data_IF_423371072789
#
_entry.id   IF_423371072789
#
_cell.length_a   1.000
_cell.length_b   1.000
_cell.length_c   1.000
_cell.angle_alpha   90.00
_cell.angle_beta   90.00
_cell.angle_gamma   90.00
#
_symmetry.space_group_name_H-M   'P 1'
#
loop_
_entity.id
_entity.type
_entity.pdbx_description
1 polymer ?
#
# COMPACT_ATOMS: atom_id res chain seq x y z
N UNK A 1 -13.65 36.75 10.17
CA UNK A 1 -12.65 36.32 9.75
C UNK A 1 -11.64 36.03 11.00
N UNK A 2 -11.24 34.96 11.48
CA UNK A 2 -10.33 34.85 12.86
C UNK A 2 -8.82 35.02 12.21
N UNK A 3 -8.63 36.13 12.96
CA UNK A 3 -6.62 36.46 12.99
C UNK A 3 -5.90 35.34 13.00
N UNK A 4 -5.40 34.90 12.41
CA UNK A 4 -4.10 33.79 11.62
C UNK A 4 -2.92 35.02 12.72
N UNK A 5 -2.84 34.35 13.55
CA UNK A 5 -1.10 34.58 13.88
C UNK A 5 0.05 34.80 12.79
N UNK A 6 0.63 35.83 12.77
CA UNK A 6 2.22 35.32 11.35
C UNK A 6 3.14 34.49 12.07
N UNK A 7 3.12 33.42 11.39
CA UNK A 7 4.41 32.19 11.89
C UNK A 7 3.42 31.17 12.19
N UNK A 8 1.95 31.02 12.65
CA UNK A 8 1.50 29.79 12.71
C UNK A 8 1.22 28.86 11.38
N UNK A 9 1.76 27.83 11.73
CA UNK A 9 1.60 26.39 10.35
C UNK A 9 0.64 25.77 10.71
N UNK A 10 -0.43 25.18 10.23
CA UNK A 10 -1.20 23.98 10.58
C UNK A 10 -0.94 22.58 11.09
N UNK A 11 0.46 22.73 11.10
CA UNK A 11 1.22 21.34 11.98
C UNK A 11 1.17 21.73 13.84
N UNK A 12 1.76 23.13 13.58
CA UNK A 12 1.57 23.97 14.80
C UNK A 12 0.14 23.60 15.84
N UNK A 13 -1.02 23.60 15.03
CA UNK A 13 -2.34 24.08 15.44
C UNK A 13 -2.75 22.13 15.72
N UNK A 14 -1.98 21.34 14.94
CA UNK A 14 -2.22 20.02 14.85
C UNK A 14 -1.74 19.39 16.47
N UNK A 15 -0.14 19.68 16.38
CA UNK A 15 0.40 19.39 17.92
C UNK A 15 -0.21 20.25 18.86
N UNK A 16 -0.91 20.98 19.00
CA UNK A 16 -1.14 21.83 20.34
C UNK A 16 -2.36 21.05 20.48
N UNK A 17 -3.50 20.66 19.21
CA UNK A 17 -4.49 19.79 19.86
C UNK A 17 -4.30 18.50 20.19
N UNK A 18 -3.38 17.96 19.49
CA UNK A 18 -2.43 16.55 20.07
C UNK A 18 -2.10 16.77 22.06
N UNK A 19 -1.44 17.93 21.81
CA UNK A 19 -0.68 18.01 23.38
C UNK A 19 -1.66 18.24 24.26
N UNK A 20 -2.57 19.29 24.22
CA UNK A 20 -4.00 19.05 24.60
C UNK A 20 -4.87 18.18 24.86
N UNK A 21 -5.08 17.34 24.24
CA UNK A 21 -5.89 15.83 24.79
C UNK A 21 -5.40 14.56 25.32
N UNK A 22 -3.83 14.56 25.25
CA UNK A 22 -2.87 13.50 25.77
C UNK A 22 -2.71 14.03 27.59
N UNK A 23 -2.90 15.77 28.06
CA UNK A 23 -3.22 16.28 29.30
C UNK A 23 -4.74 16.03 29.59
N UNK A 24 -5.71 15.66 29.31
CA UNK A 24 -7.05 15.40 29.37
C UNK A 24 -7.06 14.42 29.80
N UNK A 25 -8.40 13.67 30.90
CA UNK A 25 -8.85 12.81 31.31
C UNK A 25 -10.19 12.60 30.55
N UNK A 26 -10.06 11.03 30.60
CA UNK A 26 -11.02 10.39 29.73
C UNK A 26 -12.34 11.18 30.23
N UNK A 27 -13.21 11.60 28.95
CA UNK A 27 -14.59 12.63 29.21
C UNK A 27 -15.09 12.47 27.88
N UNK A 28 -16.40 13.70 27.90
CA UNK A 28 -17.03 14.13 26.88
C UNK A 28 -16.61 14.93 26.05
N UNK A 29 -15.42 15.87 26.90
CA UNK A 29 -14.66 17.32 26.37
C UNK A 29 -13.80 16.36 25.50
N UNK A 30 -12.74 15.44 26.05
CA UNK A 30 -11.96 14.89 25.31
C UNK A 30 -12.29 13.92 24.59
N UNK A 31 -13.36 13.68 24.13
CA UNK A 31 -13.85 13.23 22.95
C UNK A 31 -14.27 14.12 22.15
N UNK A 32 -14.67 15.30 22.55
CA UNK A 32 -15.23 16.67 21.68
C UNK A 32 -13.62 16.80 20.81
N UNK A 33 -12.63 17.00 21.88
CA UNK A 33 -11.40 17.17 21.32
C UNK A 33 -10.68 15.96 19.89
N UNK A 34 -11.03 15.05 20.49
CA UNK A 34 -10.50 14.25 19.54
C UNK A 34 -11.46 14.06 18.29
N UNK A 35 -12.67 14.48 18.11
CA UNK A 35 -13.18 14.47 16.92
C UNK A 35 -12.80 15.87 16.22
N UNK A 36 -12.36 17.23 16.91
CA UNK A 36 -11.56 18.53 16.43
C UNK A 36 -10.54 17.52 15.97
N UNK A 37 -9.23 17.51 16.19
CA UNK A 37 -8.10 17.03 15.53
C UNK A 37 -8.06 15.80 14.65
N UNK A 38 -9.43 15.31 14.68
CA UNK A 38 -9.73 14.54 13.56
C UNK A 38 -10.24 15.05 12.34
N UNK A 39 -11.06 15.65 12.91
CA UNK A 39 -11.03 16.96 11.86
C UNK A 39 -10.52 17.95 10.80
N UNK A 40 -9.50 18.32 11.72
CA UNK A 40 -8.38 18.83 11.76
C UNK A 40 -6.96 18.38 10.95
N UNK A 41 -6.87 16.44 11.03
CA UNK A 41 -5.53 16.32 10.71
C UNK A 41 -6.47 15.73 8.89
N UNK A 42 -7.99 15.22 9.01
CA UNK A 42 -8.51 15.00 7.48
C UNK A 42 -8.77 16.16 6.80
N UNK A 43 -8.56 17.47 7.22
CA UNK A 43 -8.41 18.83 6.30
C UNK A 43 -6.83 18.67 5.98
N UNK A 44 -6.12 18.75 6.55
CA UNK A 44 -4.63 18.42 6.67
C UNK A 44 -4.33 18.06 5.45
N UNK A 45 -4.37 16.97 5.56
CA UNK A 45 -4.14 15.64 4.55
C UNK A 45 -4.71 15.85 3.35
N UNK A 46 -5.84 16.32 3.62
CA UNK A 46 -6.77 16.88 2.15
C UNK A 46 -5.98 18.48 1.25
N UNK A 47 -5.94 18.97 2.24
CA UNK A 47 -5.67 20.62 1.33
C UNK A 47 -4.38 20.96 1.64
N UNK A 48 -3.54 20.56 2.17
CA UNK A 48 -2.27 21.22 2.84
C UNK A 48 -1.08 19.82 3.33
N UNK A 49 -1.62 18.79 2.82
CA UNK A 49 -0.18 18.05 2.44
C UNK A 49 -0.29 17.59 0.95
N UNK A 50 1.27 17.63 0.70
CA UNK A 50 1.88 17.15 -0.64
C UNK A 50 2.04 15.68 -0.53
N UNK A 51 1.70 15.03 -1.59
CA UNK A 51 1.67 13.46 -1.74
C UNK A 51 2.46 13.23 -3.00
N UNK A 52 3.40 12.04 -2.62
CA UNK A 52 3.91 11.12 -4.29
C UNK A 52 3.57 10.37 -4.02
N UNK A 53 2.96 9.27 -4.76
CA UNK A 53 3.51 7.59 -5.28
C UNK A 53 4.67 7.37 -5.78
N UNK A 54 5.16 6.90 -5.49
CA UNK A 54 6.54 6.03 -5.86
C UNK A 54 6.41 4.71 -6.18
N UNK A 55 6.43 4.06 -7.85
CA UNK A 55 5.82 3.01 -8.29
C UNK A 55 7.30 2.45 -8.66
N UNK A 56 7.79 1.52 -8.46
CA UNK A 56 8.27 0.04 -8.66
C UNK A 56 8.71 0.18 -9.98
N UNK A 57 10.35 0.24 -10.16
CA UNK A 57 10.80 0.22 -11.98
C UNK A 57 10.39 -0.84 -12.71
N UNK A 58 10.14 -2.06 -11.89
CA UNK A 58 9.97 -3.70 -12.95
C UNK A 58 8.61 -3.51 -12.77
N UNK A 59 7.30 -2.51 -12.31
CA UNK A 59 6.11 -2.72 -12.58
C UNK A 59 5.56 -2.10 -14.45
N UNK A 60 5.14 -3.28 -14.70
CA UNK A 60 5.40 -3.22 -16.33
C UNK A 60 3.63 -2.30 -16.69
N UNK A 61 2.89 -2.24 -15.86
CA UNK A 61 1.49 -2.10 -16.12
C UNK A 61 1.19 -0.67 -15.10
N UNK A 62 1.93 0.04 -14.95
CA UNK A 62 1.48 1.11 -13.34
C UNK A 62 0.10 1.44 -13.91
N UNK A 63 -0.47 1.56 -12.41
CA UNK A 63 -1.59 2.45 -12.32
C UNK A 63 -1.32 3.97 -12.56
N UNK A 64 -2.33 4.48 -13.56
CA UNK A 64 -2.71 5.84 -13.90
C UNK A 64 -3.03 6.52 -13.09
N UNK A 65 -2.30 6.76 -11.54
CA UNK A 65 -3.17 7.34 -10.32
C UNK A 65 -2.93 8.48 -10.22
N UNK A 66 -2.67 9.27 -11.32
CA UNK A 66 -2.52 10.79 -11.75
C UNK A 66 -4.13 10.98 -12.10
N UNK A 67 -4.49 10.58 -13.27
CA UNK A 67 -5.60 10.65 -14.08
C UNK A 67 -6.64 9.84 -13.18
N UNK A 68 -6.77 8.63 -12.50
CA UNK A 68 -8.09 8.61 -12.05
C UNK A 68 -8.01 8.80 -10.99
N UNK A 69 -7.61 9.25 -10.06
CA UNK A 69 -7.64 9.73 -8.64
C UNK A 69 -6.81 11.16 -7.96
N UNK A 70 -5.71 11.08 -8.77
CA UNK A 70 -5.10 13.05 -8.64
C UNK A 70 -4.05 12.80 -7.17
N UNK A 71 -3.18 11.70 -7.83
CA UNK A 71 -2.30 11.33 -7.08
C UNK A 71 -0.68 11.55 -8.40
N UNK A 72 -0.03 12.39 -8.19
CA UNK A 72 1.28 12.27 -8.57
C UNK A 72 1.96 10.88 -8.35
N UNK A 73 2.67 10.34 -9.45
CA UNK A 73 3.43 9.15 -9.51
C UNK A 73 4.75 9.29 -10.27
N UNK A 74 5.78 9.09 -9.34
CA UNK A 74 7.14 8.67 -9.85
C UNK A 74 7.97 7.58 -9.74
N UNK A 75 8.90 7.20 -10.47
CA UNK A 75 9.73 5.81 -10.69
C UNK A 75 10.35 5.88 -8.91
N UNK A 76 9.99 4.95 -8.51
CA UNK A 76 10.61 4.52 -7.08
C UNK A 76 12.72 5.03 -7.45
N UNK A 77 13.38 5.42 -6.66
CA UNK A 77 14.76 5.30 -6.60
C UNK A 77 15.69 4.02 -6.76
N UNK A 78 16.20 3.82 -6.92
CA UNK A 78 17.00 2.65 -7.27
C UNK A 78 18.23 2.16 -6.21
N UNK A 79 18.45 1.46 -5.63
CA UNK A 79 19.14 0.70 -4.42
C UNK A 79 20.38 2.16 -4.54
N UNK A 80 21.20 1.93 -5.58
CA UNK A 80 22.50 3.10 -5.49
C UNK A 80 22.05 4.53 -5.27
N UNK A 81 21.03 4.74 -5.51
CA UNK A 81 20.61 6.23 -5.41
C UNK A 81 20.18 6.68 -3.60
N UNK A 82 19.32 5.38 -3.50
CA UNK A 82 18.27 5.56 -2.14
C UNK A 82 19.34 5.26 -1.42
N UNK A 83 20.22 4.06 -1.40
CA UNK A 83 20.58 3.17 -0.28
C UNK A 83 19.78 2.20 -0.05
N UNK A 84 18.35 1.85 -0.31
CA UNK A 84 17.48 1.08 0.31
C UNK A 84 16.90 0.55 -1.53
N UNK A 85 16.51 -1.16 -0.89
CA UNK A 85 15.86 -1.45 -1.93
C UNK A 85 14.55 -1.35 -2.20
N UNK A 86 14.00 -1.77 -3.18
CA UNK A 86 12.54 -1.20 -4.03
C UNK A 86 11.73 -2.78 -2.70
N UNK A 87 10.55 -2.27 -2.49
CA UNK A 87 10.01 -2.75 -1.50
C UNK A 87 8.46 -2.97 -2.17
N UNK A 88 7.58 -3.70 -2.65
CA UNK A 88 5.95 -3.58 -2.95
C UNK A 88 6.50 -3.03 -4.38
N UNK A 89 5.05 -2.79 -5.09
CA UNK A 89 4.93 -2.16 -6.41
C UNK A 89 4.72 -0.85 -6.39
N UNK A 90 3.96 -0.17 -5.03
CA UNK A 90 3.70 1.24 -4.64
C UNK A 90 3.85 1.72 -3.18
N UNK A 91 5.03 2.84 -2.87
CA UNK A 91 5.10 3.56 -1.62
C UNK A 91 4.68 5.00 -1.94
N UNK A 92 4.25 5.63 -0.66
CA UNK A 92 3.60 6.91 -1.06
C UNK A 92 4.84 7.67 0.38
N UNK A 93 4.46 8.84 -0.16
CA UNK A 93 5.83 10.23 1.02
C UNK A 93 5.01 11.23 0.18
N UNK A 94 5.41 11.64 1.93
CA UNK A 94 4.37 12.88 2.72
C UNK A 94 5.55 14.36 2.16
N UNK A 95 5.01 15.11 2.34
CA UNK A 95 6.10 16.34 2.31
C UNK A 95 5.31 17.17 2.79
N UNK A 96 5.72 17.75 4.01
CA UNK A 96 5.23 18.17 5.25
C UNK A 96 6.24 19.74 5.42
N UNK A 97 5.31 20.69 5.32
CA UNK A 97 5.56 22.20 5.91
C UNK A 97 5.52 22.49 7.28
N UNK A 98 6.22 22.25 8.65
CA UNK A 98 6.47 22.02 9.57
C UNK A 98 6.18 22.99 10.38
N UNK A 99 7.53 24.02 10.42
CA UNK A 99 7.55 25.51 10.29
C UNK A 99 7.53 25.34 11.96
N UNK A 100 7.18 24.47 12.87
CA UNK A 100 7.75 24.30 14.64
C UNK A 100 8.99 24.82 14.80
N UNK A 101 8.75 25.93 16.04
CA UNK A 101 10.23 26.26 16.41
C UNK A 101 11.43 24.64 16.56
N UNK A 102 12.38 24.91 16.11
CA UNK A 102 13.42 23.84 16.22
C UNK A 102 13.30 22.74 16.08
N UNK A 103 12.50 22.44 14.50
CA UNK A 103 11.98 21.96 13.84
C UNK A 103 12.56 21.98 12.25
N UNK A 104 12.98 22.05 11.27
CA UNK A 104 13.25 21.83 10.13
C UNK A 104 11.66 22.69 9.31
N UNK A 105 12.11 23.57 8.41
CA UNK A 105 11.03 24.46 8.27
C UNK A 105 10.34 23.38 6.97
N UNK A 106 10.61 22.41 6.59
CA UNK A 106 10.07 21.27 5.80
C UNK A 106 10.77 19.47 5.62
N UNK A 107 10.14 18.40 5.73
CA UNK A 107 10.91 17.31 5.66
C UNK A 107 9.93 16.87 4.63
N UNK A 108 10.41 15.38 4.27
CA UNK A 108 9.50 14.59 3.81
C UNK A 108 9.90 12.76 4.43
N UNK A 109 8.61 12.21 4.58
CA UNK A 109 8.55 11.01 5.38
C UNK A 109 8.10 9.88 4.19
N UNK A 110 8.27 8.93 3.88
CA UNK A 110 7.71 8.06 3.51
C UNK A 110 6.75 7.33 4.58
N UNK A 111 5.03 7.18 3.94
CA UNK A 111 4.10 6.79 4.71
C UNK A 111 4.42 5.24 4.77
N UNK A 112 4.20 4.64 6.08
CA UNK A 112 4.28 3.29 6.82
C UNK A 112 3.40 2.45 6.13
N UNK A 113 3.38 2.51 4.63
CA UNK A 113 2.08 1.61 3.84
C UNK A 113 2.82 1.04 2.55
N UNK A 114 3.04 -0.22 2.36
CA UNK A 114 3.22 -0.89 1.04
C UNK A 114 2.36 -1.42 0.20
N UNK A 115 1.77 -0.99 -0.81
CA UNK A 115 1.42 -1.83 -1.75
C UNK A 115 1.56 -2.78 -2.33
N UNK A 116 1.67 -3.80 -2.79
CA UNK A 116 1.47 -4.96 -3.54
C UNK A 116 0.61 -5.01 -4.66
N UNK A 117 0.61 -4.73 -6.10
CA UNK A 117 -0.53 -4.95 -6.73
C UNK A 117 -0.38 -6.10 -7.34
N UNK A 118 -1.75 -6.97 -7.59
CA UNK A 118 -1.95 -7.92 -8.65
C UNK A 118 -2.59 -8.02 -9.27
N UNK A 119 -2.78 -8.60 -10.58
CA UNK A 119 -4.56 -9.21 -11.60
C UNK A 119 -4.51 -10.33 -10.47
N UNK A 120 -5.85 -10.71 -11.46
CA UNK A 120 -6.18 -12.26 -10.78
C UNK A 120 -5.01 -13.36 -10.85
N UNK A 121 -4.82 -12.96 -12.07
CA UNK A 121 -3.87 -14.24 -12.74
C UNK A 121 -2.50 -14.26 -12.03
N UNK A 122 -1.67 -12.54 -11.66
CA UNK A 122 -0.72 -12.93 -10.47
C UNK A 122 -0.85 -13.34 -9.60
N UNK A 123 -2.09 -12.64 -8.91
CA UNK A 123 -1.70 -13.46 -7.65
C UNK A 123 -2.14 -14.59 -7.53
N UNK A 124 -2.71 -15.30 -8.41
CA UNK A 124 -2.99 -16.92 -8.08
C UNK A 124 -1.92 -17.79 -8.33
N UNK A 125 -0.94 -16.78 -9.33
CA UNK A 125 0.37 -17.84 -9.64
C UNK A 125 1.08 -17.04 -8.35
N UNK A 126 1.28 -16.04 -7.94
CA UNK A 126 1.73 -15.95 -6.46
C UNK A 126 1.51 -17.01 -5.40
N UNK A 127 0.36 -17.53 -4.90
CA UNK A 127 -0.20 -17.87 -4.09
C UNK A 127 -0.17 -19.39 -3.92
N UNK A 128 -0.52 -19.43 -5.02
CA UNK A 128 -1.18 -21.03 -5.74
C UNK A 128 0.03 -22.13 -5.98
N UNK A 129 0.90 -21.70 -6.65
CA UNK A 129 2.13 -22.77 -7.39
C UNK A 129 3.25 -22.48 -5.90
N UNK A 130 3.57 -23.71 -5.62
CA UNK A 130 4.36 -24.37 -4.35
C UNK A 130 5.89 -22.80 -4.59
N UNK A 131 6.49 -23.11 -6.03
CA UNK A 131 7.68 -22.55 -6.07
C UNK A 131 7.59 -20.56 -5.76
N UNK A 132 6.52 -20.67 -7.07
CA UNK A 132 6.07 -19.00 -6.41
C UNK A 132 5.73 -18.72 -5.28
N UNK A 133 4.85 -19.39 -4.39
CA UNK A 133 4.43 -19.05 -3.09
C UNK A 133 6.07 -18.74 -2.26
N UNK A 134 6.77 -19.67 -2.44
CA UNK A 134 8.30 -19.20 -1.53
C UNK A 134 8.84 -18.43 -2.45
N UNK A 135 8.90 -17.68 -3.64
CA UNK A 135 9.24 -16.74 -4.39
C UNK A 135 8.54 -15.28 -3.16
N UNK A 136 7.25 -15.61 -3.34
CA UNK A 136 6.09 -14.81 -3.05
C UNK A 136 6.54 -14.45 -1.43
N UNK A 137 6.97 -15.41 -0.52
CA UNK A 137 7.12 -14.76 0.88
C UNK A 137 8.52 -14.49 1.15
N UNK A 138 9.37 -14.04 0.22
CA UNK A 138 10.41 -13.68 0.34
C UNK A 138 10.39 -12.40 0.24
N UNK A 139 9.47 -11.79 -0.64
CA UNK A 139 9.00 -10.93 -0.84
C UNK A 139 8.46 -10.01 0.26
N UNK A 140 7.71 -10.55 1.02
CA UNK A 140 6.93 -10.64 1.98
C UNK A 140 8.25 -9.96 3.43
N UNK A 141 8.87 -10.86 3.42
CA UNK A 141 10.21 -10.92 4.66
C UNK A 141 10.51 -9.77 4.15
N UNK A 142 10.85 -9.25 2.79
CA UNK A 142 12.00 -8.00 2.32
C UNK A 142 11.09 -6.74 2.94
N UNK A 143 9.78 -6.76 2.70
CA UNK A 143 8.66 -5.81 3.69
C UNK A 143 9.12 -5.80 5.04
N UNK A 144 9.03 -6.84 5.67
CA UNK A 144 9.24 -7.03 7.34
C UNK A 144 10.65 -6.44 7.68
N UNK A 145 11.54 -6.12 6.46
CA UNK A 145 12.62 -5.88 7.18
C UNK A 145 13.25 -4.52 6.73
N UNK A 146 12.55 -4.34 6.25
CA UNK A 146 12.36 -2.64 6.03
C UNK A 146 11.61 -1.92 6.93
N UNK A 147 12.48 -1.22 7.54
CA UNK A 147 12.17 0.15 8.75
C UNK A 147 11.48 1.25 8.22
N UNK A 148 11.06 1.21 7.18
CA UNK A 148 10.83 2.67 6.28
C UNK A 148 9.34 2.20 7.13
N UNK A 149 8.86 1.04 6.86
CA UNK A 149 7.21 0.26 6.62
C UNK A 149 6.89 -0.82 7.59
N UNK A 150 5.73 -0.42 8.16
CA UNK A 150 5.22 -1.43 9.28
C UNK A 150 3.63 -1.73 8.61
N UNK A 151 3.23 -1.42 7.84
CA UNK A 151 1.71 -2.30 6.83
C UNK A 151 2.13 -2.11 5.64
N UNK A 152 1.47 -3.75 5.52
CA UNK A 152 1.96 -4.32 4.09
C UNK A 152 -0.03 -4.74 3.21
N UNK A 153 -0.28 -3.96 2.35
CA UNK A 153 -1.37 -4.72 1.47
C UNK A 153 -0.89 -4.87 0.50
N UNK A 154 -2.00 -6.00 -0.02
CA UNK A 154 -2.02 -7.15 -1.65
C UNK A 154 -3.10 -6.15 -2.27
N UNK A 155 -3.24 -5.43 -3.20
CA UNK A 155 -4.51 -5.19 -3.47
C UNK A 155 -4.99 -5.91 -4.96
N UNK A 156 -5.96 -6.37 -4.77
CA UNK A 156 -5.71 -6.99 -6.48
C UNK A 156 -7.24 -6.55 -7.00
N UNK A 157 -7.17 -6.91 -8.37
CA UNK A 157 -8.03 -6.08 -9.58
C UNK A 157 -9.09 -7.58 -9.58
N UNK A 158 -9.71 -8.06 -8.57
CA UNK A 158 -10.83 -8.83 -9.15
C UNK A 158 -11.47 -8.63 -7.24
N UNK A 159 -12.62 -9.64 -7.67
CA UNK A 159 -13.44 -9.52 -6.25
C UNK A 159 -12.99 -11.36 -6.07
N UNK A 160 -13.58 -11.31 -4.54
CA UNK A 160 -12.99 -12.68 -4.44
C UNK A 160 -13.99 -14.11 -4.83
N UNK A 161 -15.18 -13.73 -4.97
CA UNK A 161 -15.84 -14.41 -5.73
C UNK A 161 -15.24 -15.08 -7.21
N UNK A 162 -15.15 -14.05 -8.08
CA UNK A 162 -14.00 -14.41 -9.27
C UNK A 162 -12.79 -14.87 -9.05
N UNK A 163 -11.87 -14.44 -8.28
CA UNK A 163 -10.88 -15.08 -8.15
C UNK A 163 -10.86 -16.61 -7.34
N UNK A 164 -11.85 -16.74 -6.54
CA UNK A 164 -12.51 -18.17 -6.14
C UNK A 164 -12.52 -19.02 -7.27
N UNK A 165 -12.86 -18.88 -8.60
CA UNK A 165 -13.46 -19.39 -9.27
C UNK A 165 -12.49 -19.62 -10.25
N UNK A 166 -11.37 -18.67 -10.26
CA UNK A 166 -10.62 -18.55 -11.71
C UNK A 166 -9.84 -19.37 -11.48
N UNK A 167 -9.63 -19.79 -13.13
CA UNK A 167 -8.92 -21.19 -13.84
C UNK A 167 -7.96 -20.48 -14.86
N UNK A 168 -7.02 -20.47 -13.94
CA UNK A 168 -5.68 -20.16 -15.22
C UNK A 168 -5.66 -20.35 -16.35
N UNK A 169 -5.27 -20.11 -17.06
CA UNK A 169 -5.07 -20.07 -18.59
C UNK A 169 -3.66 -21.23 -19.34
N UNK A 170 -4.40 -22.14 -20.31
CA UNK A 170 -3.26 -23.10 -20.50
C UNK A 170 -2.03 -22.61 -21.10
N UNK A 171 -0.69 -22.89 -20.91
CA UNK A 171 0.16 -22.30 -21.33
C UNK A 171 0.58 -23.31 -22.28
N UNK A 172 0.70 -23.58 -23.99
CA UNK A 172 1.38 -24.64 -24.98
C UNK A 172 2.77 -24.97 -24.86
N UNK A 173 3.53 -25.70 -24.00
CA UNK A 173 4.40 -26.27 -23.83
C UNK A 173 5.60 -26.87 -25.22
N UNK A 174 5.87 -26.66 -26.00
CA UNK A 174 6.59 -27.59 -27.29
C UNK A 174 7.35 -28.11 -26.20
N UNK A 175 7.07 -29.76 -26.57
CA UNK A 175 8.24 -30.92 -25.97
C UNK A 175 8.65 -31.35 -26.69
N UNK A 176 9.91 -31.65 -26.43
CA UNK A 176 11.07 -32.05 -27.85
C UNK A 176 11.23 -33.55 -27.61
N UNK A 177 10.56 -34.44 -28.19
CA UNK A 177 10.60 -35.66 -28.23
C UNK A 177 11.89 -36.53 -28.62
N UNK A 178 12.33 -37.55 -28.02
CA UNK A 178 13.80 -38.32 -28.44
C UNK A 178 14.05 -38.44 -29.70
N UNK A 179 13.10 -38.26 -30.81
CA UNK A 179 12.83 -38.45 -31.87
C UNK A 179 13.45 -36.60 -33.06
N UNK A 180 13.28 -35.92 -32.04
CA UNK A 180 13.65 -34.33 -32.73
C UNK A 180 12.04 -33.82 -33.09
N UNK A 181 11.14 -34.45 -33.26
CA UNK A 181 9.71 -34.00 -33.23
C UNK A 181 9.15 -33.14 -32.01
N UNK A 182 9.11 -31.27 -32.41
CA UNK A 182 8.44 -30.78 -31.38
C UNK A 182 6.91 -31.35 -31.23
N UNK A 183 6.63 -31.51 -30.22
CA UNK A 183 5.14 -31.60 -29.97
C UNK A 183 4.88 -30.24 -29.03
N UNK A 184 3.57 -29.78 -29.91
CA UNK A 184 2.70 -28.66 -29.22
C UNK A 184 2.12 -29.49 -27.44
N UNK A 185 2.35 -29.81 -26.22
CA UNK A 185 1.61 -29.84 -25.31
C UNK A 185 1.04 -29.13 -24.74
N UNK A 186 -0.65 -28.86 -24.94
CA UNK A 186 -1.07 -28.08 -23.39
C UNK A 186 -0.52 -28.68 -22.10
N UNK A 187 0.29 -28.01 -21.53
CA UNK A 187 0.82 -28.09 -20.16
C UNK A 187 0.00 -26.92 -19.41
N UNK A 188 -0.69 -27.74 -18.36
CA UNK A 188 -1.36 -27.25 -17.44
C UNK A 188 -0.35 -26.94 -16.36
N UNK A 189 -0.45 -25.27 -15.86
CA UNK A 189 0.78 -25.01 -14.41
C UNK A 189 0.25 -26.03 -13.25
N UNK A 190 -1.25 -26.68 -13.55
CA UNK A 190 -0.86 -27.34 -12.66
C UNK A 190 -2.12 -28.54 -12.76
N UNK A 191 -2.49 -30.01 -12.65
CA UNK A 191 -3.50 -30.60 -13.24
C UNK A 191 -4.68 -30.77 -13.10
N UNK A 192 -4.96 -29.79 -11.97
CA UNK A 192 -6.57 -29.51 -11.83
C UNK A 192 -7.02 -28.27 -10.94
N UNK A 193 -7.31 -27.15 -10.94
CA UNK A 193 -7.98 -25.76 -10.49
C UNK A 193 -8.07 -26.60 -8.88
N UNK A 194 -7.19 -25.84 -7.86
CA UNK A 194 -7.54 -25.88 -6.48
C UNK A 194 -8.62 -25.94 -6.33
N UNK A 195 -8.95 -26.50 -5.42
CA UNK A 195 -10.53 -26.26 -4.69
C UNK A 195 -10.25 -24.74 -4.27
N UNK A 196 -11.69 -24.50 -4.51
CA UNK A 196 -11.95 -23.34 -3.69
C UNK A 196 -11.69 -22.64 -2.13
N UNK A 197 -11.25 -23.55 -1.41
CA UNK A 197 -11.39 -23.87 0.20
C UNK A 197 -9.63 -23.97 0.52
N UNK A 198 -9.31 -24.79 -0.60
CA UNK A 198 -7.74 -24.57 -0.29
C UNK A 198 -7.06 -22.88 -1.01
N UNK A 199 -7.42 -22.13 -2.21
CA UNK A 199 -7.37 -20.72 -2.54
C UNK A 199 -7.95 -20.03 -1.16
N UNK A 200 -8.69 -20.51 -0.85
CA UNK A 200 -9.33 -19.19 0.47
C UNK A 200 -8.12 -19.29 1.61
N UNK A 201 -7.66 -20.50 1.63
CA UNK A 201 -6.87 -20.93 2.92
C UNK A 201 -5.41 -20.24 2.20
N UNK A 202 -5.15 -19.98 1.31
CA UNK A 202 -3.29 -19.51 0.74
C UNK A 202 -3.84 -17.95 0.73
N UNK A 203 -4.84 -17.28 0.67
CA UNK A 203 -5.38 -15.72 0.94
C UNK A 203 -5.10 -15.64 2.47
N UNK A 204 -5.92 -16.61 3.26
CA UNK A 204 -6.01 -16.22 5.10
C UNK A 204 -4.06 -16.38 5.30
N UNK A 205 -3.42 -17.50 4.62
CA UNK A 205 -2.06 -17.28 5.12
C UNK A 205 -1.45 -16.12 5.17
N UNK A 206 -1.52 -14.76 3.54
CA UNK A 206 -1.23 -13.68 3.76
C UNK A 206 -1.52 -13.19 4.49
N UNK A 207 -2.91 -13.07 5.04
CA UNK A 207 -3.18 -12.44 6.66
C UNK A 207 -2.68 -13.02 7.61
N UNK A 208 -2.34 -13.97 8.17
CA UNK A 208 -1.42 -14.60 9.36
C UNK A 208 0.15 -14.00 8.77
N UNK A 209 0.56 -13.82 7.81
CA UNK A 209 1.82 -12.74 7.52
C UNK A 209 1.97 -11.75 7.29
N UNK A 210 0.59 -10.58 8.19
CA UNK A 210 0.66 -9.54 8.07
C UNK A 210 0.66 -8.80 6.88
N UNK A 211 0.47 -9.65 5.65
CA UNK A 211 0.05 -9.07 3.66
C UNK A 211 -1.12 -9.23 3.90
N UNK A 212 -2.34 -8.74 3.98
CA UNK A 212 -3.55 -9.01 3.84
C UNK A 212 -3.68 -8.49 2.25
N UNK A 213 -5.01 -9.32 1.44
CA UNK A 213 -5.25 -9.59 0.47
C UNK A 213 -6.58 -8.40 0.25
N UNK A 214 -6.31 -7.73 -0.43
CA UNK A 214 -7.39 -6.94 -0.39
C UNK A 214 -8.33 -6.53 -1.56
N UNK A 215 -9.30 -7.25 -2.02
CA UNK A 215 -10.07 -7.51 -3.04
C UNK A 215 -10.77 -6.60 -3.69
N UNK A 216 -10.51 -5.73 -4.53
CA UNK A 216 -10.80 -4.48 -4.87
C UNK A 216 -12.05 -4.79 -6.01
N UNK A 217 -11.99 -5.59 -7.21
CA UNK A 217 -13.36 -6.10 -7.90
C UNK A 217 -12.20 -5.74 -9.32
N UNK A 218 -12.27 -4.52 -9.60
CA UNK A 218 -11.96 -3.75 -10.76
C UNK A 218 -10.90 -2.55 -10.54
N UNK A 219 -9.64 -2.27 -11.33
CA UNK A 219 -8.14 -1.69 -11.45
C UNK A 219 -9.01 -0.26 -10.87
N UNK A 220 -9.78 0.21 -11.45
CA UNK A 220 -10.50 1.39 -10.91
C UNK A 220 -10.88 1.93 -9.35
N UNK A 221 -11.29 0.44 -8.38
CA UNK A 221 -11.54 0.21 -8.09
C UNK A 221 -10.69 0.20 -6.81
N UNK A 222 -9.71 -0.51 -6.91
CA UNK A 222 -8.06 -0.74 -6.32
C UNK A 222 -7.26 0.42 -6.06
N UNK A 223 -7.29 1.51 -7.32
CA UNK A 223 -6.96 2.66 -7.28
C UNK A 223 -7.52 3.64 -6.35
N UNK A 224 -8.88 3.80 -6.53
CA UNK A 224 -9.51 4.24 -5.60
C UNK A 224 -9.15 3.63 -3.90
N UNK A 225 -9.29 2.44 -3.80
CA UNK A 225 -9.11 1.68 -2.58
C UNK A 225 -7.46 2.12 -1.82
N UNK A 226 -6.44 2.67 -2.82
CA UNK A 226 -5.09 2.41 -2.66
C UNK A 226 -4.76 4.12 -2.31
N UNK A 227 -5.69 4.95 -2.68
CA UNK A 227 -6.18 6.28 -2.33
C UNK A 227 -6.24 6.57 -0.96
N UNK A 228 -8.18 5.62 -0.67
CA UNK A 228 -8.34 5.78 0.99
C UNK A 228 -7.44 5.36 1.80
N UNK A 229 -6.71 4.23 1.39
CA UNK A 229 -6.15 3.49 2.61
C UNK A 229 -4.54 4.52 2.77
N UNK A 230 -4.08 5.22 2.06
CA UNK A 230 -2.92 6.55 2.08
C UNK A 230 -3.53 7.64 2.95
N UNK A 231 -4.59 8.09 2.07
CA UNK A 231 -5.90 8.81 3.34
C UNK A 231 -5.77 8.33 5.37
N UNK A 232 -6.41 7.33 4.67
CA UNK A 232 -6.38 6.57 6.47
C UNK A 232 -4.86 6.45 7.01
N UNK A 233 -4.22 6.13 6.47
CA UNK A 233 -3.26 5.82 7.25
C UNK A 233 -2.68 7.35 8.04
N UNK A 234 -2.58 8.18 6.96
CA UNK A 234 -2.26 9.72 7.07
C UNK A 234 -3.04 10.36 8.55
N UNK A 235 -4.42 10.32 8.69
CA UNK A 235 -5.55 10.35 9.44
C UNK A 235 -4.85 9.71 11.12
N UNK A 236 -4.52 8.67 10.64
CA UNK A 236 -4.26 7.40 11.82
C UNK A 236 -3.30 7.67 12.66
N UNK A 237 -1.99 8.16 11.60
CA UNK A 237 -0.72 8.08 12.13
C UNK A 237 0.04 8.84 11.96
N UNK A 238 -0.38 10.04 11.77
CA UNK A 238 -0.26 11.62 11.77
C UNK A 238 1.02 12.03 13.02
N UNK A 239 0.45 11.48 13.93
CA UNK A 239 1.60 11.71 15.33
C UNK A 239 3.11 10.95 15.30
N UNK A 240 3.13 9.56 14.52
CA UNK A 240 4.51 9.57 13.80
C UNK A 240 5.13 10.05 13.03
N UNK A 241 4.03 10.63 11.92
CA UNK A 241 4.38 11.61 10.78
C UNK A 241 5.39 12.60 11.51
N UNK A 242 4.53 13.18 12.38
CA UNK A 242 4.58 14.37 12.90
C UNK A 242 5.80 14.29 14.07
N UNK A 243 6.19 13.41 14.45
CA UNK A 243 7.36 13.15 15.97
C UNK A 243 6.17 13.77 17.07
N UNK A 244 5.10 13.42 17.33
CA UNK A 244 4.46 13.85 18.05
C UNK A 244 4.61 12.22 19.69
N UNK A 245 4.82 11.29 19.45
CA UNK A 245 4.49 10.57 20.17
C UNK A 245 5.99 10.84 21.52
#
# INVERSE_FOLDING_TARGET
MANKKPGSTYVQDIELLHNTIKSMEEGPDRAKKEKQLHKKVAFWEKNKLNKVVYVANNEQTPWPLFEAVGLPVLPMKTKAKSGYRQVGDYVCCVFIEDGRPGKPDSYHKYLPLVVERKTEGDLYSSIVPADNWARFKREINRFHEDNRFNNMAIITETDLTKFLSYKPEFTIKYVLLKNGKKIAKKVFNTNKPISPEVTMAKVAKCYVLNAPVLFAGTTDKAMKMYKNLIRQTIIEQYADLLGLE
#
